data_IF_249524840481
#
_entry.id   IF_249524840481
#
_cell.length_a   1.000
_cell.length_b   1.000
_cell.length_c   1.000
_cell.angle_alpha   90.00
_cell.angle_beta   90.00
_cell.angle_gamma   90.00
#
_symmetry.space_group_name_H-M   'P 1'
#
loop_
_entity.id
_entity.type
_entity.pdbx_description
1 polymer ?
#
# COMPACT_ATOMS: atom_id res chain seq x y z
N UNK A 1 -10.07 -3.89 -12.96
CA UNK A 1 -8.65 -4.26 -12.19
C UNK A 1 -7.92 -3.12 -11.51
N UNK A 2 -7.80 -1.58 -12.26
CA UNK A 2 -7.48 -0.77 -11.83
C UNK A 2 -7.99 0.10 -10.34
N UNK A 3 -9.40 -0.14 -10.45
CA UNK A 3 -9.57 0.16 -8.96
C UNK A 3 -8.85 -0.29 -7.23
N UNK A 4 -8.03 -1.80 -7.37
CA UNK A 4 -7.56 -2.18 -6.66
C UNK A 4 -6.01 -1.53 -6.83
N UNK A 5 -5.25 -1.21 -7.49
CA UNK A 5 -4.29 -0.98 -8.00
C UNK A 5 -4.09 0.58 -7.18
N UNK A 6 -5.23 1.58 -7.82
CA UNK A 6 -5.19 2.63 -7.08
C UNK A 6 -5.58 2.20 -5.69
N UNK A 7 -6.34 1.74 -5.19
CA UNK A 7 -6.57 2.30 -3.69
C UNK A 7 -4.99 2.17 -3.32
N UNK A 8 -4.37 0.99 -3.31
CA UNK A 8 -3.11 0.54 -2.66
C UNK A 8 -2.59 1.92 -3.19
N UNK A 9 -2.38 2.59 -4.14
CA UNK A 9 -1.19 3.84 -4.11
C UNK A 9 -2.00 4.95 -3.48
N UNK A 10 -2.77 5.06 -3.58
CA UNK A 10 -3.49 6.04 -2.47
C UNK A 10 -3.34 6.06 -1.05
N UNK A 11 -3.53 4.72 -0.39
CA UNK A 11 -2.96 4.38 0.90
C UNK A 11 -1.80 4.82 1.27
N UNK A 12 -0.63 3.97 0.50
CA UNK A 12 0.49 3.87 -0.03
C UNK A 12 1.41 5.56 0.90
N UNK A 13 0.68 6.45 -0.19
CA UNK A 13 0.95 7.74 -0.36
C UNK A 13 0.16 8.63 0.95
N UNK A 14 -1.12 8.52 1.32
CA UNK A 14 -1.81 8.99 2.13
C UNK A 14 -0.99 8.37 3.39
N UNK A 15 -0.98 6.96 3.93
CA UNK A 15 0.24 6.76 5.24
C UNK A 15 1.63 7.61 5.49
N UNK A 16 2.68 7.81 3.82
CA UNK A 16 3.43 8.46 4.21
C UNK A 16 4.01 9.72 4.43
N UNK A 17 2.69 10.33 3.75
CA UNK A 17 2.29 11.52 4.01
C UNK A 17 1.85 11.71 5.59
N UNK A 18 1.35 10.77 6.41
CA UNK A 18 0.56 11.01 7.70
C UNK A 18 2.00 10.87 8.43
N UNK A 19 2.76 10.25 8.10
CA UNK A 19 4.46 9.63 8.89
C UNK A 19 5.34 11.08 8.44
N UNK A 20 5.04 11.94 7.69
CA UNK A 20 5.72 13.36 7.37
C UNK A 20 6.61 12.82 6.64
N UNK A 21 6.81 11.51 5.92
CA UNK A 21 8.06 11.11 5.28
C UNK A 21 8.02 11.48 3.78
N UNK A 22 9.52 11.94 3.01
CA UNK A 22 9.38 12.04 1.87
C UNK A 22 9.47 10.71 0.96
N UNK A 23 9.08 10.76 -0.39
CA UNK A 23 9.36 9.61 -1.23
C UNK A 23 10.67 9.08 -0.48
N UNK A 24 11.55 9.67 -0.83
CA UNK A 24 13.15 9.52 -0.28
C UNK A 24 13.29 8.43 0.83
N UNK A 25 12.68 9.16 2.27
CA UNK A 25 12.83 8.43 3.47
C UNK A 25 12.06 7.32 3.47
N UNK A 26 10.62 7.00 2.84
CA UNK A 26 10.09 6.12 2.58
C UNK A 26 11.44 4.66 2.09
N UNK A 27 11.83 5.22 0.79
CA UNK A 27 12.85 4.13 0.39
C UNK A 27 13.59 3.80 1.19
N UNK A 28 14.37 4.80 2.05
CA UNK A 28 15.60 4.51 2.94
C UNK A 28 15.30 3.91 3.37
N UNK A 29 14.10 4.04 4.80
CA UNK A 29 13.21 3.29 5.36
C UNK A 29 12.90 1.83 4.62
N UNK A 30 12.64 1.25 3.83
CA UNK A 30 11.94 0.02 3.08
C UNK A 30 12.96 -0.40 2.22
N UNK A 31 14.38 0.21 2.43
CA UNK A 31 15.68 -0.91 1.79
C UNK A 31 15.57 -0.47 0.17
N UNK A 32 14.77 -0.27 -0.74
CA UNK A 32 14.55 0.02 -2.26
C UNK A 32 14.39 1.30 -2.76
N UNK A 33 14.66 1.71 -3.87
CA UNK A 33 14.81 2.87 -4.47
C UNK A 33 13.43 3.90 -4.62
N UNK A 34 14.21 5.17 -4.56
CA UNK A 34 13.18 6.09 -4.61
C UNK A 34 11.73 6.26 -5.56
N UNK A 35 12.91 5.55 -7.07
CA UNK A 35 11.78 5.57 -8.22
C UNK A 35 10.67 4.18 -7.75
N UNK A 36 11.16 3.42 -7.13
CA UNK A 36 10.27 2.29 -6.69
C UNK A 36 8.95 3.07 -5.99
N UNK A 37 9.20 3.35 -5.00
CA UNK A 37 8.29 4.06 -4.32
C UNK A 37 7.44 4.94 -5.21
N UNK A 38 8.03 5.78 -5.80
CA UNK A 38 7.30 6.78 -6.58
C UNK A 38 6.17 5.72 -8.08
N UNK A 39 6.59 4.60 -8.05
CA UNK A 39 5.91 3.81 -8.91
C UNK A 39 4.95 3.26 -8.22
N UNK A 40 5.34 2.69 -7.18
CA UNK A 40 3.79 2.40 -6.19
C UNK A 40 2.75 3.62 -5.97
N UNK A 41 3.66 4.77 -5.41
CA UNK A 41 2.48 5.82 -5.61
C UNK A 41 1.83 6.54 -6.90
N UNK A 42 1.90 6.23 -7.69
CA UNK A 42 1.43 6.34 -9.02
C UNK A 42 0.29 5.14 -9.86
N UNK A 43 0.46 4.04 -8.89
CA UNK A 43 -0.12 2.94 -9.48
C UNK A 43 -0.13 1.92 -10.32
N UNK A 44 1.43 2.03 -10.62
CA UNK A 44 1.99 1.51 -11.74
C UNK A 44 1.30 -0.55 -11.74
N UNK A 45 0.68 -0.37 -13.14
CA UNK A 45 -0.07 -1.64 -12.81
C UNK A 45 0.69 -2.89 -12.51
N UNK A 46 2.15 -2.98 -12.56
CA UNK A 46 3.16 -4.15 -11.82
C UNK A 46 4.57 -3.40 -11.37
N UNK A 47 3.99 -4.51 -10.01
CA UNK A 47 5.42 -3.61 -9.25
C UNK A 47 5.60 -5.52 -8.51
N UNK A 48 7.36 -5.75 -7.75
CA UNK A 48 7.23 -6.98 -7.27
C UNK A 48 6.83 -7.13 -6.48
N UNK A 49 6.01 -7.83 -5.80
CA UNK A 49 5.22 -8.16 -4.49
C UNK A 49 6.29 -8.08 -3.26
N UNK A 50 7.11 -8.81 -3.30
CA UNK A 50 8.02 -8.60 -2.36
C UNK A 50 8.77 -7.27 -1.90
N UNK A 51 8.58 -6.28 -2.64
CA UNK A 51 9.21 -5.00 -2.82
C UNK A 51 8.16 -4.32 -2.40
N UNK A 52 7.38 -4.75 -2.81
CA UNK A 52 5.80 -3.49 -1.93
C UNK A 52 5.34 -3.93 -0.90
N UNK A 53 5.75 -5.03 -0.26
CA UNK A 53 5.55 -5.86 1.35
C UNK A 53 6.46 -5.22 2.24
N UNK A 54 7.67 -5.12 1.47
CA UNK A 54 8.58 -4.54 2.61
C UNK A 54 8.72 -2.52 2.30
N UNK A 55 7.84 -1.97 1.54
CA UNK A 55 7.42 -0.71 1.44
C UNK A 55 6.00 -0.34 2.84
N UNK A 56 5.07 -1.62 2.99
CA UNK A 56 3.92 -1.02 3.86
C UNK A 56 4.36 -1.61 4.60
N UNK A 57 5.43 -2.66 5.42
CA UNK A 57 5.97 -2.76 6.41
C UNK A 57 6.74 -1.45 6.75
N UNK A 58 7.54 -0.93 6.01
CA UNK A 58 8.18 0.44 6.24
C UNK A 58 7.16 1.64 7.03
N UNK A 59 5.70 1.59 6.55
CA UNK A 59 4.53 1.91 6.45
C UNK A 59 3.87 1.99 7.71
N UNK A 60 4.63 0.60 8.68
CA UNK A 60 3.28 -0.13 9.69
C UNK A 60 2.43 -0.36 8.72
N UNK A 61 1.80 -0.88 7.23
CA UNK A 61 0.80 -1.41 6.58
C UNK A 61 0.81 -2.87 6.74
N UNK A 62 -0.65 -3.60 6.60
CA UNK A 62 -0.45 -5.02 6.28
C UNK A 62 -1.13 -5.17 4.87
N UNK A 63 -0.71 -6.11 3.88
CA UNK A 63 -1.81 -7.02 3.06
C UNK A 63 -2.59 -7.86 3.37
N UNK A 64 -3.85 -7.65 3.07
CA UNK A 64 -5.03 -8.76 3.30
C UNK A 64 -5.36 -9.29 2.51
N UNK A 65 -5.02 -10.76 2.26
CA UNK A 65 -5.92 -11.50 1.50
C UNK A 65 -7.37 -12.08 1.72
N UNK A 66 -8.41 -11.86 0.68
CA UNK A 66 -9.81 -12.01 1.37
C UNK A 66 -10.45 -12.50 0.36
N UNK A 67 -11.48 -13.29 0.91
CA UNK A 67 -12.59 -14.23 -0.04
C UNK A 67 -13.57 -12.46 -0.83
N UNK A 68 -13.22 -12.43 -1.65
CA UNK A 68 -14.17 -11.86 -2.84
C UNK A 68 -15.76 -11.65 -1.92
N UNK A 69 -16.15 -10.74 -1.83
CA UNK A 69 -17.64 -10.72 -1.01
C UNK A 69 -17.99 -10.77 0.40
N UNK A 70 -16.86 -11.01 1.09
CA UNK A 70 -16.38 -11.11 2.60
C UNK A 70 -16.47 -9.55 3.39
N UNK A 71 -16.78 -8.58 2.56
CA UNK A 71 -16.76 -6.88 3.48
C UNK A 71 -18.10 -7.04 3.76
N UNK A 72 -19.18 -7.44 2.62
CA UNK A 72 -20.39 -7.40 2.97
C UNK A 72 -21.11 -8.11 4.25
N UNK A 73 -20.16 -9.14 4.83
CA UNK A 73 -20.43 -10.03 6.00
C UNK A 73 -19.88 -9.43 6.99
N UNK A 74 -18.82 -9.06 7.11
CA UNK A 74 -17.97 -8.48 8.33
C UNK A 74 -18.44 -7.24 8.65
N UNK A 75 -18.93 -6.61 7.75
CA UNK A 75 -19.99 -4.72 8.01
C UNK A 75 -20.99 -5.48 8.80
N UNK A 76 -21.81 -6.60 8.94
CA UNK A 76 -22.99 -7.47 9.66
C UNK A 76 -22.38 -7.20 10.85
N UNK A 77 -21.96 -6.66 12.29
CA UNK A 77 -21.88 -6.47 13.35
C UNK A 77 -23.67 -6.52 13.92
N UNK A 78 -24.30 -7.92 14.49
CA UNK A 78 -25.21 -7.34 15.42
C UNK A 78 -24.99 -6.85 16.61
N UNK A 79 -25.93 -5.96 17.13
CA UNK A 79 -24.98 -5.34 18.56
C UNK A 79 -25.33 -6.94 19.45
#
# INVERSE_FOLDING_TARGET
MDDAVGGIAAEVRTRRRALSLTQRDLADLAGVSERFVRFVEQGKPSVRLDTLCAVLDALGLELIVAARGSRAAAQRRPA
#
